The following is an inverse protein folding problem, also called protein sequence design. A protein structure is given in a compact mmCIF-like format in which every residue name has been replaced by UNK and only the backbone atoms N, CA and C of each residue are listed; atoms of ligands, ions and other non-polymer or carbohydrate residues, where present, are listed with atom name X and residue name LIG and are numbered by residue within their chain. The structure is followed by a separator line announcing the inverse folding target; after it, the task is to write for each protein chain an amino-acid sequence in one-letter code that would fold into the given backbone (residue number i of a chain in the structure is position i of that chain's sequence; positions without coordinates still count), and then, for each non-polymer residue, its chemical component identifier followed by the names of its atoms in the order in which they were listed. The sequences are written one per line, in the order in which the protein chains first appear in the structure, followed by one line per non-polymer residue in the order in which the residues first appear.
data_IF_420005189715
#
_entry.id   IF_420005189715
#
_cell.length_a   1.000
_cell.length_b   1.000
_cell.length_c   1.000
_cell.angle_alpha   90.00
_cell.angle_beta   90.00
_cell.angle_gamma   90.00
#
_symmetry.space_group_name_H-M   'P 1'
#
loop_
_entity.id
_entity.type
_entity.pdbx_description
1 polymer ?
#
# COMPACT_ATOMS: atom_id res chain seq x y z
N UNK A 1 -25.55 -9.01 11.89
CA UNK A 1 -25.41 -8.41 10.57
C UNK A 1 -24.65 -8.89 10.22
N UNK A 2 -24.12 -9.24 8.97
CA UNK A 2 -22.78 -10.01 8.09
C UNK A 2 -22.20 -9.48 8.04
N UNK A 3 -21.04 -9.24 9.06
CA UNK A 3 -19.46 -8.17 8.34
C UNK A 3 -19.43 -8.86 6.80
N UNK A 4 -19.62 -7.76 6.24
CA UNK A 4 -18.61 -7.64 4.86
C UNK A 4 -17.49 -7.89 5.28
N UNK A 5 -16.74 -8.60 4.20
CA UNK A 5 -15.45 -8.54 4.31
C UNK A 5 -15.19 -7.54 3.80
N UNK A 6 -13.84 -6.91 4.93
CA UNK A 6 -13.80 -5.44 4.41
C UNK A 6 -12.55 -5.93 3.37
N UNK A 7 -12.00 -5.50 2.27
CA UNK A 7 -10.82 -5.33 2.07
C UNK A 7 -9.49 -4.88 3.08
N UNK A 8 -8.51 -5.78 2.97
CA UNK A 8 -7.74 -5.70 4.26
C UNK A 8 -6.79 -5.43 3.26
N UNK A 9 -5.92 -4.24 3.94
CA UNK A 9 -4.41 -3.67 3.42
C UNK A 9 -3.18 -4.64 4.01
N UNK A 10 -2.31 -5.51 2.62
CA UNK A 10 -1.80 -6.41 2.78
C UNK A 10 -0.43 -5.63 3.37
N UNK A 11 0.02 -4.56 2.39
CA UNK A 11 1.51 -3.87 2.48
C UNK A 11 1.26 -2.53 1.51
N UNK A 12 1.69 -1.75 2.19
CA UNK A 12 2.28 -0.17 1.24
C UNK A 12 3.55 -0.11 1.94
N UNK A 13 4.49 0.49 0.66
CA UNK A 13 5.61 1.13 0.28
C UNK A 13 5.42 2.34 -0.69
N UNK A 14 6.91 2.58 -0.57
CA UNK A 14 7.16 3.60 -1.29
C UNK A 14 8.38 3.31 -2.95
N UNK A 15 8.26 3.64 -3.84
CA UNK A 15 9.10 3.17 -4.83
C UNK A 15 10.45 4.42 -4.91
N UNK A 16 11.68 4.29 -4.87
CA UNK A 16 12.62 5.28 -4.91
C UNK A 16 12.67 5.47 -6.23
N UNK A 17 12.72 7.33 -6.51
CA UNK A 17 12.21 7.90 -8.02
C UNK A 17 10.90 8.29 -8.25
N UNK A 18 9.23 7.64 -7.61
CA UNK A 18 8.27 7.63 -7.78
C UNK A 18 7.62 8.89 -6.25
N UNK A 19 8.45 10.03 -6.34
CA UNK A 19 8.01 10.70 -5.16
C UNK A 19 6.72 11.00 -5.30
N UNK A 20 6.09 11.42 -3.63
CA UNK A 20 4.38 11.82 -3.84
C UNK A 20 3.37 10.69 -4.56
N UNK A 21 4.00 9.25 -4.55
CA UNK A 21 3.48 7.98 -4.85
C UNK A 21 3.77 6.69 -3.56
N UNK A 22 2.42 6.42 -3.18
CA UNK A 22 2.36 5.06 -2.15
C UNK A 22 1.75 4.19 -3.12
N UNK A 23 2.58 3.00 -3.40
CA UNK A 23 2.02 1.64 -4.07
C UNK A 23 1.48 0.67 -2.60
N UNK A 24 0.61 -0.09 -3.04
CA UNK A 24 0.14 -0.85 -1.82
C UNK A 24 -1.02 -1.71 -2.60
N UNK A 25 -0.46 -2.80 -1.44
CA UNK A 25 -1.51 -3.57 -1.94
C UNK A 25 -2.78 -4.53 -0.74
N UNK A 26 -3.90 -4.45 -1.45
CA UNK A 26 -5.29 -4.80 -0.61
C UNK A 26 -5.83 -6.06 -1.04
N UNK A 27 -5.90 -7.62 -0.24
CA UNK A 27 -6.79 -8.19 -0.09
C UNK A 27 -8.05 -8.28 -0.30
N UNK A 28 -9.29 -8.37 -1.51
CA UNK A 28 -10.49 -8.32 -1.58
C UNK A 28 -11.32 -9.50 -0.57
N UNK A 29 -12.22 -9.42 -0.51
CA UNK A 29 -13.15 -10.79 -0.04
C UNK A 29 -13.66 -11.52 -0.45
N UNK A 30 -12.70 -11.58 -2.27
CA UNK A 30 -12.88 -12.88 -2.51
C UNK A 30 -11.15 -13.69 -2.49
N UNK A 31 -10.83 -13.21 -1.47
CA UNK A 31 -9.17 -13.47 -1.83
C UNK A 31 -8.34 -13.30 -2.39
N UNK A 32 -8.55 -12.42 -3.58
CA UNK A 32 -7.83 -11.97 -4.34
C UNK A 32 -7.16 -10.43 -4.00
N UNK A 33 -6.04 -10.48 -4.73
CA UNK A 33 -5.03 -9.24 -4.09
C UNK A 33 -5.07 -8.17 -5.87
N UNK A 34 -5.04 -6.87 -5.04
CA UNK A 34 -4.73 -5.80 -6.35
C UNK A 34 -4.24 -4.97 -5.73
N UNK A 35 -2.89 -4.76 -6.61
CA UNK A 35 -1.96 -3.63 -6.23
C UNK A 35 -2.50 -2.54 -6.90
N UNK A 36 -2.56 -1.41 -5.92
CA UNK A 36 -2.74 0.05 -6.37
C UNK A 36 -1.90 0.90 -5.84
N UNK A 37 -1.99 2.88 -6.28
CA UNK A 37 -1.32 3.96 -6.45
C UNK A 37 -2.12 4.55 -5.85
N UNK A 38 -1.49 5.27 -4.92
CA UNK A 38 -2.63 6.48 -4.55
C UNK A 38 -0.91 7.55 -4.87
N UNK A 39 -1.56 8.98 -5.43
CA UNK A 39 -0.80 10.10 -5.10
C UNK A 39 -0.91 11.33 -4.12
N UNK A 40 -0.26 11.96 -3.91
CA UNK A 40 0.07 13.05 -2.69
C UNK A 40 -1.50 14.13 -3.44
N UNK A 41 -2.06 14.77 -1.92
CA UNK A 41 -2.76 15.00 -2.59
C UNK A 41 -4.46 14.29 -2.85
N UNK A 42 -5.03 12.89 -2.65
CA UNK A 42 -5.66 12.34 -2.67
C UNK A 42 -5.63 11.84 -1.12
N UNK A 43 -6.99 11.44 -0.37
CA UNK A 43 -7.18 11.85 0.51
C UNK A 43 -6.66 10.32 1.24
N UNK A 44 -6.45 9.19 0.61
CA UNK A 44 -5.61 7.67 1.36
C UNK A 44 -4.46 8.26 1.27
N UNK A 45 -3.46 8.98 0.26
CA UNK A 45 -2.25 9.44 0.94
C UNK A 45 -1.47 9.58 2.26
N UNK A 46 -2.21 10.63 3.17
CA UNK A 46 -2.24 11.12 4.01
C UNK A 46 -2.19 9.83 5.12
N UNK A 47 -3.26 8.44 4.76
CA UNK A 47 -3.76 7.33 5.59
C UNK A 47 -2.70 7.03 5.42
N UNK A 48 -2.14 6.66 4.47
CA UNK A 48 -1.14 5.41 4.19
C UNK A 48 0.30 5.97 4.45
N UNK A 49 0.79 7.39 5.09
CA UNK A 49 2.12 8.17 5.06
C UNK A 49 1.43 7.53 6.65
N UNK A 50 0.56 7.85 7.22
CA UNK A 50 0.56 7.34 8.73
C UNK A 50 0.68 5.92 9.09
N UNK A 51 0.19 5.25 8.30
CA UNK A 51 0.30 3.63 8.77
C UNK A 51 1.65 3.38 8.29
N UNK A 52 2.10 4.11 7.15
CA UNK A 52 3.39 4.03 7.23
C UNK A 52 4.49 4.08 8.19
N UNK A 53 4.26 5.42 9.01
CA UNK A 53 5.23 5.71 9.97
C UNK A 53 4.69 4.90 11.11
N UNK A 54 3.80 4.48 11.27
CA UNK A 54 2.71 4.48 12.94
C UNK A 54 3.63 2.48 12.32
N UNK A 55 3.79 2.09 11.35
CA UNK A 55 4.87 0.12 11.62
C UNK A 55 6.26 0.35 11.61
N UNK A 56 6.59 1.73 11.57
CA UNK A 56 8.33 1.65 11.14
C UNK A 56 8.56 1.93 9.78
N UNK A 57 7.92 1.89 8.62
CA UNK A 57 8.87 2.01 7.40
C UNK A 57 9.95 2.93 7.37
N UNK A 58 11.09 2.91 6.94
CA UNK A 58 11.74 3.57 7.16
C UNK A 58 12.64 3.57 5.94
N UNK A 59 11.92 3.42 4.53
CA UNK A 59 12.90 3.74 3.23
C UNK A 59 12.01 2.97 2.22
N UNK A 60 12.26 3.71 1.15
CA UNK A 60 11.48 3.47 -0.10
C UNK A 60 12.22 2.11 -0.42
N UNK A 61 11.28 1.19 -1.03
CA UNK A 61 12.00 -0.46 -1.52
C UNK A 61 12.50 0.13 -2.90
N UNK A 62 13.97 -0.03 -3.08
CA UNK A 62 14.24 -0.23 -4.41
C UNK A 62 13.40 -0.79 -5.33
N UNK A 63 13.31 -0.56 -6.78
CA UNK A 63 12.58 -1.30 -7.61
C UNK A 63 12.86 -2.91 -7.55
N UNK A 64 13.92 -3.18 -7.38
CA UNK A 64 14.30 -4.41 -7.19
C UNK A 64 13.93 -5.55 -6.46
N UNK A 65 13.28 -4.83 -5.19
CA UNK A 65 12.35 -5.53 -3.92
C UNK A 65 10.96 -5.91 -4.31
N UNK A 66 10.44 -5.18 -5.17
CA UNK A 66 8.75 -5.04 -5.86
C UNK A 66 8.53 -6.12 -6.76
N UNK A 67 9.55 -6.69 -7.09
CA UNK A 67 9.09 -7.67 -8.31
C UNK A 67 9.42 -9.46 -8.19
N UNK A 68 9.57 -9.19 -6.56
CA UNK A 68 10.15 -10.42 -6.24
C UNK A 68 9.06 -11.14 -5.14
N UNK A 69 7.89 -10.84 -5.58
CA UNK A 69 6.92 -11.62 -4.45
C UNK A 69 5.82 -11.87 -5.99
N UNK A 70 6.41 -12.52 -6.88
CA UNK A 70 5.53 -13.11 -7.83
C UNK A 70 5.33 -14.50 -7.20
#
# INVERSE_FOLDING_TARGET
MPKLPQPLLEVAWRHTGEAGKIHYRVRRPDGSSRHLITRQGDALYEVLEQHLAAIGYTGPKTSSEAADEH
#
